data_IF_795384491596
#
_entry.id   IF_795384491596
#
_cell.length_a   1.000
_cell.length_b   1.000
_cell.length_c   1.000
_cell.angle_alpha   90.00
_cell.angle_beta   90.00
_cell.angle_gamma   90.00
#
_symmetry.space_group_name_H-M   'P 1'
#
loop_
_entity.id
_entity.type
_entity.pdbx_description
1 polymer ?
#
# COMPACT_ATOMS: atom_id res chain seq x y z
N UNK A 1 7.18 -6.14 2.19
CA UNK A 1 7.57 -6.16 0.16
C UNK A 1 6.37 -7.22 -0.41
N UNK A 2 5.71 -7.09 -1.55
CA UNK A 2 5.48 -8.09 -2.19
C UNK A 2 6.26 -9.16 -2.81
N UNK A 3 5.59 -10.15 -2.31
CA UNK A 3 5.57 -11.74 -2.87
C UNK A 3 5.36 -12.33 -4.12
N UNK A 4 6.05 -11.75 -5.31
CA UNK A 4 5.85 -11.96 -6.37
C UNK A 4 5.66 -13.21 -7.14
N UNK A 5 5.98 -14.29 -6.30
CA UNK A 5 5.95 -15.86 -6.65
C UNK A 5 4.52 -16.44 -6.01
N UNK A 6 4.31 -16.16 -4.85
CA UNK A 6 3.34 -15.96 -4.49
C UNK A 6 2.01 -16.07 -4.93
N UNK A 7 2.22 -14.13 -5.69
CA UNK A 7 0.81 -13.27 -6.01
C UNK A 7 0.75 -13.96 -7.99
N UNK A 8 2.19 -14.63 -8.19
CA UNK A 8 1.66 -15.06 -9.44
C UNK A 8 1.01 -16.50 -9.47
N UNK A 9 1.19 -17.09 -8.24
CA UNK A 9 0.33 -18.52 -7.82
C UNK A 9 -0.60 -18.70 -7.89
N UNK A 10 -0.95 -17.08 -7.66
CA UNK A 10 -2.91 -16.92 -6.77
C UNK A 10 -3.70 -16.14 -8.35
N UNK A 11 -2.71 -15.73 -9.19
CA UNK A 11 -3.08 -15.27 -10.97
C UNK A 11 -2.77 -16.69 -11.38
N UNK A 12 -2.54 -17.99 -11.85
CA UNK A 12 -2.87 -18.84 -11.99
C UNK A 12 -1.70 -18.63 -12.95
N UNK A 13 -0.85 -18.25 -12.18
CA UNK A 13 1.08 -17.68 -13.13
C UNK A 13 0.40 -16.94 -14.21
N UNK A 14 -0.59 -16.52 -14.68
CA UNK A 14 -0.79 -15.65 -15.66
C UNK A 14 0.24 -14.10 -15.58
N UNK A 15 1.38 -14.07 -16.35
CA UNK A 15 1.82 -12.75 -16.04
C UNK A 15 1.23 -11.51 -17.06
N UNK A 16 -0.02 -11.77 -17.80
CA UNK A 16 -0.95 -10.59 -18.55
C UNK A 16 -1.93 -10.40 -17.08
N UNK A 17 -2.33 -11.35 -16.30
CA UNK A 17 -3.03 -10.93 -14.99
C UNK A 17 -2.31 -9.86 -13.93
N UNK A 18 -1.37 -10.67 -13.94
CA UNK A 18 -0.53 -10.25 -12.72
C UNK A 18 0.25 -8.27 -13.42
N UNK A 19 0.29 -8.31 -14.78
CA UNK A 19 0.79 -6.84 -15.00
C UNK A 19 -0.67 -5.81 -15.03
N UNK A 20 -1.82 -6.72 -15.62
CA UNK A 20 -2.84 -5.96 -14.92
C UNK A 20 -3.46 -5.58 -13.78
N UNK A 21 -2.96 -6.05 -12.44
CA UNK A 21 -3.50 -6.06 -11.61
C UNK A 21 -2.12 -5.26 -11.42
N UNK A 22 -0.99 -5.05 -10.92
CA UNK A 22 -0.15 -4.40 -10.84
C UNK A 22 0.06 -2.88 -11.69
N UNK A 23 -0.41 -3.19 -12.19
CA UNK A 23 -0.70 -1.48 -13.37
C UNK A 23 -1.84 -0.51 -12.48
N UNK A 24 -3.17 -1.58 -12.18
CA UNK A 24 -4.43 -0.81 -11.60
C UNK A 24 -4.03 -0.57 -10.09
N UNK A 25 -3.02 -1.07 -9.18
CA UNK A 25 -2.87 -0.63 -8.41
C UNK A 25 -1.37 0.64 -8.86
N UNK A 26 -0.79 0.57 -9.80
CA UNK A 26 0.10 2.10 -9.97
C UNK A 26 -0.93 2.99 -10.32
N UNK A 27 -2.30 2.96 -11.03
CA UNK A 27 -2.48 3.89 -11.55
C UNK A 27 -3.63 4.79 -10.05
N UNK A 28 -4.08 3.37 -8.96
CA UNK A 28 -5.12 4.34 -8.16
C UNK A 28 -4.24 4.47 -6.70
N UNK A 29 -2.75 4.00 -6.66
CA UNK A 29 -2.28 4.03 -5.44
C UNK A 29 -0.43 5.07 -5.35
N UNK A 30 -0.24 5.49 -6.96
CA UNK A 30 1.08 5.97 -6.81
C UNK A 30 1.33 6.91 -6.18
N UNK A 31 0.28 8.01 -5.69
CA UNK A 31 0.25 9.49 -5.15
C UNK A 31 -0.10 8.86 -3.48
N UNK A 32 -0.41 7.62 -3.01
CA UNK A 32 -1.00 7.51 -1.81
C UNK A 32 0.32 7.74 -0.79
N UNK A 33 1.55 7.91 -0.59
CA UNK A 33 2.25 8.33 -0.03
C UNK A 33 2.32 10.08 -0.08
N UNK A 34 1.90 10.99 -1.07
CA UNK A 34 1.52 12.09 -0.49
C UNK A 34 0.35 12.74 -0.03
N UNK A 35 -0.70 12.14 -0.64
CA UNK A 35 -1.93 11.76 0.22
C UNK A 35 -1.88 11.25 1.66
N UNK A 36 -1.14 10.43 2.27
CA UNK A 36 -1.04 9.96 3.38
C UNK A 36 -0.49 11.50 4.01
N UNK A 37 0.72 11.46 3.74
CA UNK A 37 1.30 12.50 4.34
C UNK A 37 0.95 14.16 4.49
N UNK A 38 -0.08 14.17 3.88
CA UNK A 38 -1.08 15.35 3.60
C UNK A 38 -1.78 15.69 4.44
N UNK A 39 -2.73 14.13 4.41
CA UNK A 39 -3.82 14.09 5.18
C UNK A 39 -3.37 14.13 7.01
N UNK A 40 -2.09 13.36 7.14
CA UNK A 40 -1.51 13.12 8.27
C UNK A 40 -1.24 14.73 9.15
N UNK A 41 -0.70 15.98 8.08
CA UNK A 41 0.49 17.14 8.63
C UNK A 41 -1.35 17.78 8.42
N UNK A 42 -2.24 17.89 8.39
CA UNK A 42 -3.59 18.47 7.83
C UNK A 42 -4.57 17.66 9.06
N UNK A 43 -4.17 16.78 10.10
CA UNK A 43 -5.03 16.24 10.96
C UNK A 43 -5.92 15.72 9.95
N UNK A 44 -6.59 15.26 8.95
CA UNK A 44 -7.27 15.08 8.40
C UNK A 44 -7.55 13.12 8.40
N UNK A 45 -8.25 12.76 9.80
CA UNK A 45 -7.90 11.76 10.38
C UNK A 45 -9.43 10.43 9.87
N UNK A 46 -10.44 11.08 8.60
CA UNK A 46 -11.34 10.20 8.43
C UNK A 46 -10.90 10.30 6.94
N UNK A 47 -9.85 11.03 6.57
CA UNK A 47 -9.42 10.53 4.60
C UNK A 47 -7.99 9.76 5.15
N UNK A 48 -7.34 9.80 5.97
CA UNK A 48 -6.57 8.88 6.51
C UNK A 48 -6.97 7.66 6.81
N UNK A 49 -8.08 7.45 7.11
CA UNK A 49 -8.59 6.36 7.89
C UNK A 49 -9.04 5.55 6.50
N UNK A 50 -9.31 6.31 5.40
CA UNK A 50 -10.14 5.81 4.07
C UNK A 50 -8.40 5.39 3.11
N UNK A 51 -7.75 6.34 3.54
CA UNK A 51 -6.71 5.89 2.34
C UNK A 51 -5.52 4.57 3.06
N UNK A 52 -5.77 4.01 4.38
CA UNK A 52 -5.20 3.21 5.14
C UNK A 52 -5.72 2.17 5.01
N UNK A 53 -7.25 1.72 4.88
CA UNK A 53 -8.38 1.13 4.95
C UNK A 53 -7.89 0.34 3.45
N UNK A 54 -8.00 1.38 2.35
CA UNK A 54 -7.41 1.08 0.89
C UNK A 54 -6.56 0.24 0.37
N UNK A 55 -5.10 0.99 1.07
CA UNK A 55 -3.47 0.18 0.74
C UNK A 55 -3.75 -0.61 1.51
N UNK A 56 -4.70 -1.19 3.01
CA UNK A 56 -4.46 -2.21 3.36
C UNK A 56 -4.84 -3.12 3.15
N UNK A 57 -6.19 -3.08 2.13
CA UNK A 57 -6.96 -4.27 1.66
C UNK A 57 -6.15 -5.12 0.24
N UNK A 58 -5.56 -3.38 -0.63
CA UNK A 58 -4.65 -4.22 -1.82
C UNK A 58 -3.56 -4.92 -1.53
N UNK A 59 -2.78 -4.24 -0.63
CA UNK A 59 -1.19 -4.86 0.03
C UNK A 59 -1.75 -5.85 0.50
N UNK A 60 -2.34 -6.54 1.47
CA UNK A 60 -2.71 -7.82 1.65
C UNK A 60 -3.27 -8.86 0.53
N UNK A 61 -3.77 -8.49 -0.55
CA UNK A 61 -4.37 -9.26 -1.53
C UNK A 61 -3.17 -9.84 -2.49
N UNK A 62 -1.84 -9.06 -2.31
CA UNK A 62 -0.31 -9.22 -2.60
C UNK A 62 0.65 -10.14 -1.77
N UNK A 63 -0.02 -10.28 -0.43
CA UNK A 63 1.06 -10.87 0.36
C UNK A 63 1.76 -10.21 1.02
N UNK A 64 1.65 -8.99 0.99
CA UNK A 64 2.56 -7.92 1.60
C UNK A 64 2.15 -7.84 3.39
N UNK A 65 2.75 -8.19 4.43
CA UNK A 65 2.35 -8.37 5.75
C UNK A 65 2.84 -6.68 6.75
N UNK A 66 4.16 -6.85 5.96
CA UNK A 66 4.88 -5.41 6.95
C UNK A 66 4.12 -4.18 7.05
N UNK A 67 3.65 -3.28 5.59
CA UNK A 67 2.57 -2.56 5.71
C UNK A 67 1.61 -2.65 6.03
N UNK A 68 1.03 -3.81 5.69
CA UNK A 68 -0.40 -4.03 6.24
C UNK A 68 -0.70 -4.21 7.71
N UNK A 69 0.65 -4.43 8.58
CA UNK A 69 0.35 -4.46 9.76
C UNK A 69 0.33 -3.23 10.35
N UNK A 70 1.18 -1.89 9.57
CA UNK A 70 0.95 -0.81 10.17
C UNK A 70 -0.31 -0.17 9.60
N UNK A 71 -0.46 -0.37 8.56
CA UNK A 71 -1.85 0.44 8.02
C UNK A 71 -2.96 -0.04 9.12
N UNK A 72 -3.06 -1.51 9.45
CA UNK A 72 -4.09 -1.82 10.57
C UNK A 72 -4.11 -0.81 11.53
N UNK A 73 -2.65 -0.59 12.45
CA UNK A 73 -2.67 0.35 13.61
C UNK A 73 -3.35 1.80 13.53
N UNK A 74 -2.87 2.35 11.78
CA UNK A 74 -2.84 3.63 11.64
C UNK A 74 -4.57 3.92 11.52
N UNK A 75 -5.31 2.86 10.64
CA UNK A 75 -6.24 2.37 10.38
C UNK A 75 -7.36 2.28 11.63
N UNK A 76 -7.14 1.42 12.60
CA UNK A 76 -7.57 1.20 13.94
C UNK A 76 -7.41 2.71 14.80
N UNK A 77 -6.83 3.67 14.66
CA UNK A 77 -6.43 4.81 16.08
C UNK A 77 -7.42 6.14 14.87
N UNK A 78 -6.98 6.18 13.55
CA UNK A 78 -7.77 6.93 12.80
C UNK A 78 -9.54 6.37 12.85
N UNK A 79 -9.79 5.53 12.94
CA UNK A 79 -11.07 5.43 12.94
C UNK A 79 -11.75 6.11 14.00
N UNK A 80 -11.20 6.32 15.32
CA UNK A 80 -11.66 6.67 16.12
C UNK A 80 -10.97 8.21 16.77
N UNK A 81 -10.63 9.04 15.55
CA UNK A 81 -9.81 9.99 15.44
C UNK A 81 -9.31 10.73 15.77
N UNK A 82 -8.34 9.45 16.27
CA UNK A 82 -7.16 9.61 16.98
C UNK A 82 -5.78 9.78 15.96
N UNK A 83 -5.19 10.95 16.49
CA UNK A 83 -3.38 10.68 15.71
C UNK A 83 -2.96 9.43 15.79
N UNK A 84 -2.35 8.91 14.87
CA UNK A 84 -1.94 7.62 14.44
C UNK A 84 -0.02 8.79 14.80
N UNK A 85 0.67 7.31 15.30
CA UNK A 85 1.87 7.31 16.02
C UNK A 85 2.62 7.64 14.50
N UNK A 86 3.74 9.08 14.53
CA UNK A 86 4.63 9.50 13.68
C UNK A 86 5.82 8.53 13.37
N UNK A 87 6.07 7.59 14.13
CA UNK A 87 6.79 6.60 14.16
C UNK A 87 6.27 5.28 13.24
N UNK A 88 4.77 5.27 13.32
CA UNK A 88 3.53 4.23 12.30
C UNK A 88 4.05 5.02 10.65
N UNK A 89 3.79 6.02 10.87
CA UNK A 89 3.60 7.24 9.75
C UNK A 89 4.67 6.80 9.05
N UNK A 90 5.72 7.00 9.79
CA UNK A 90 7.35 7.33 8.99
C UNK A 90 7.26 5.65 8.46
N UNK A 91 7.12 4.31 8.79
CA UNK A 91 7.38 3.02 8.62
C UNK A 91 6.43 3.35 7.45
N UNK A 92 5.22 3.59 7.37
CA UNK A 92 4.20 3.17 6.23
C UNK A 92 4.60 3.77 5.19
N UNK A 93 5.36 5.00 4.92
CA UNK A 93 5.85 5.68 4.34
C UNK A 93 7.19 5.05 3.30
N UNK A 94 7.97 4.56 4.31
CA UNK A 94 9.13 3.92 3.87
C UNK A 94 8.96 2.44 3.10
N UNK A 95 7.57 1.56 3.86
CA UNK A 95 7.46 0.70 3.00
C UNK A 95 6.57 0.81 1.57
N UNK A 96 5.72 1.40 1.63
CA UNK A 96 4.90 2.35 0.44
C UNK A 96 6.05 2.32 -0.76
N UNK A 97 7.07 3.38 -0.44
CA UNK A 97 8.63 3.57 -1.25
C UNK A 97 9.49 2.31 -1.95
N UNK A 98 9.37 1.69 -0.88
CA UNK A 98 9.82 0.41 -1.41
C UNK A 98 9.19 -0.57 -2.35
N UNK A 99 8.20 -0.74 -2.13
CA UNK A 99 6.87 -1.16 -2.62
C UNK A 99 6.80 -0.95 -3.88
N UNK A 100 6.17 0.39 -4.65
CA UNK A 100 5.96 1.12 -5.61
C UNK A 100 7.75 0.57 -6.32
N UNK A 101 8.37 1.03 -5.72
CA UNK A 101 9.92 1.12 -6.65
C UNK A 101 9.69 -0.37 -7.17
N UNK A 102 9.41 -1.53 -6.23
CA UNK A 102 9.55 -3.40 -6.10
C UNK A 102 8.63 -3.28 -8.05
N UNK A 103 7.39 -2.60 -7.62
CA UNK A 103 5.90 -2.54 -8.68
C UNK A 103 6.90 -2.50 -9.92
N UNK A 104 7.84 -1.32 -9.85
CA UNK A 104 7.68 -0.49 -11.14
C UNK A 104 9.12 -1.14 -11.73
N UNK A 105 10.19 -1.99 -10.82
CA UNK A 105 11.22 -2.69 -11.23
C UNK A 105 10.61 -4.21 -11.71
N UNK A 106 9.60 -4.51 -11.87
CA UNK A 106 8.90 -6.02 -11.55
C UNK A 106 8.21 -5.53 -13.21
N UNK A 107 7.78 -4.61 -13.33
CA UNK A 107 6.70 -4.36 -14.36
C UNK A 107 7.23 -4.24 -15.65
N UNK A 108 8.61 -3.38 -14.85
CA UNK A 108 9.73 -2.85 -16.10
C UNK A 108 10.33 -4.44 -16.75
N UNK A 109 10.53 -5.18 -16.49
CA UNK A 109 11.23 -6.58 -16.00
C UNK A 109 10.29 -7.73 -17.47
N UNK A 110 9.15 -7.44 -17.36
CA UNK A 110 8.20 -8.01 -18.15
C UNK A 110 8.34 -7.50 -19.45
N UNK A 111 8.74 -6.24 -19.74
CA UNK A 111 8.58 -5.49 -21.14
C UNK A 111 9.88 -5.53 -22.21
#
# INVERSE_FOLDING_TARGET
MINFDILRSYLDNDDDIVEAVLMAYVEEHSESIDKLQLQFSTQNWSELFMTAHSLKGILASFGEDTAVDVLERIEGQTRDSIAPDDSDVAVVVTELGKINKQVDDFLASLG
#
